data_IF_155999485205
#
_entry.id   IF_155999485205
#
_cell.length_a   1.000
_cell.length_b   1.000
_cell.length_c   1.000
_cell.angle_alpha   90.00
_cell.angle_beta   90.00
_cell.angle_gamma   90.00
#
_symmetry.space_group_name_H-M   'P 1'
#
loop_
_entity.id
_entity.type
_entity.pdbx_description
1 polymer ?
#
# COMPACT_ATOMS: atom_id res chain seq x y z
N UNK A 1 -11.76 0.44 -2.14
CA UNK A 1 -10.89 0.38 -0.82
C UNK A 1 -9.95 2.15 -1.73
N UNK A 2 -10.21 2.68 -0.78
CA UNK A 2 -9.86 4.63 -0.93
C UNK A 2 -8.24 4.55 -0.53
N UNK A 3 -7.45 4.61 -1.57
CA UNK A 3 -6.19 5.13 -0.71
C UNK A 3 -6.06 5.40 0.79
N UNK A 4 -6.89 6.38 1.32
CA UNK A 4 -6.92 6.50 2.86
C UNK A 4 -7.24 5.36 3.73
N UNK A 5 -8.05 4.61 3.43
CA UNK A 5 -8.30 3.56 3.95
C UNK A 5 -7.49 2.14 3.92
N UNK A 6 -6.42 2.47 2.86
CA UNK A 6 -5.56 1.42 2.58
C UNK A 6 -4.18 1.64 3.50
N UNK A 7 -4.12 3.23 3.41
CA UNK A 7 -2.85 4.07 4.20
C UNK A 7 -2.97 3.60 5.81
N UNK A 8 -4.25 3.79 5.89
CA UNK A 8 -4.66 3.31 7.40
C UNK A 8 -4.62 2.26 8.01
N UNK A 9 -5.12 1.20 7.35
CA UNK A 9 -5.10 -0.22 7.29
C UNK A 9 -3.58 -0.44 7.73
N UNK A 10 -3.19 0.22 6.93
CA UNK A 10 -1.33 -0.14 7.23
C UNK A 10 -0.91 0.38 8.45
N UNK A 11 -1.01 1.66 8.65
CA UNK A 11 -0.65 1.82 10.13
C UNK A 11 -1.03 1.38 11.13
N UNK A 12 -2.27 0.76 11.55
CA UNK A 12 -3.01 0.09 12.01
C UNK A 12 -2.57 -1.45 12.39
N UNK A 13 -1.31 -2.28 10.95
CA UNK A 13 -1.02 -3.26 11.24
C UNK A 13 0.49 -2.98 11.67
N UNK A 14 0.97 -1.99 11.27
CA UNK A 14 2.26 -1.68 11.73
C UNK A 14 2.48 -1.33 13.22
N UNK A 15 1.74 -0.63 13.82
CA UNK A 15 1.12 -0.47 15.14
C UNK A 15 1.54 -1.74 16.08
N UNK A 16 0.21 -2.66 15.29
CA UNK A 16 0.45 -3.95 15.99
C UNK A 16 1.65 -4.88 16.04
N UNK A 17 2.32 -4.35 15.01
CA UNK A 17 3.72 -5.62 14.82
C UNK A 17 4.71 -4.66 15.61
N UNK A 18 5.12 -3.69 15.81
CA UNK A 18 5.92 -2.77 16.71
C UNK A 18 5.15 -2.94 17.86
N UNK A 19 3.92 -3.22 18.69
CA UNK A 19 3.55 -3.50 19.90
C UNK A 19 3.51 -4.86 20.29
N UNK A 20 4.32 -5.59 19.93
CA UNK A 20 4.58 -7.40 19.48
C UNK A 20 2.79 -7.82 19.74
N UNK A 21 2.25 -7.23 18.88
CA UNK A 21 0.93 -8.17 19.18
C UNK A 21 1.04 -9.22 18.07
N UNK A 22 0.41 -10.37 17.95
CA UNK A 22 0.68 -11.70 17.49
C UNK A 22 -0.66 -10.86 15.95
N UNK A 23 0.50 -10.54 14.85
CA UNK A 23 -0.15 -10.49 13.45
C UNK A 23 0.11 -11.72 12.60
N UNK A 24 -1.22 -11.62 12.39
CA UNK A 24 -1.52 -12.77 11.00
C UNK A 24 -0.98 -13.06 10.41
N UNK A 25 0.21 -13.96 9.37
CA UNK A 25 0.91 -14.07 7.99
C UNK A 25 -0.28 -13.48 7.30
N UNK A 26 -1.90 -14.17 7.50
CA UNK A 26 -2.36 -13.86 6.45
C UNK A 26 -3.16 -12.11 6.03
N UNK A 27 -3.12 -11.73 7.48
CA UNK A 27 -3.69 -9.84 7.16
C UNK A 27 -2.38 -9.17 6.55
N UNK A 28 -1.14 -9.79 6.72
CA UNK A 28 -0.07 -8.97 5.78
C UNK A 28 -0.13 -9.46 4.64
N UNK A 29 -0.69 -10.68 3.90
CA UNK A 29 -0.70 -11.33 2.74
C UNK A 29 -1.60 -10.78 1.92
N UNK A 30 -2.98 -10.23 2.68
CA UNK A 30 -4.43 -10.02 2.23
C UNK A 30 -3.80 -8.32 2.18
N UNK A 31 -2.92 -7.38 3.00
CA UNK A 31 -2.32 -6.31 2.70
C UNK A 31 -1.43 -6.29 1.41
N UNK A 32 -0.72 -6.96 1.24
CA UNK A 32 0.35 -6.79 0.25
C UNK A 32 -0.46 -7.20 -1.10
N UNK A 33 -1.68 -7.82 -0.95
CA UNK A 33 -2.08 -8.11 -2.18
C UNK A 33 -3.34 -6.64 -2.64
N UNK A 34 -3.94 -5.93 -1.46
CA UNK A 34 -4.77 -4.73 -1.76
C UNK A 34 -3.58 -4.02 -2.31
N UNK A 35 -2.29 -3.70 -1.20
CA UNK A 35 -1.22 -3.17 -2.15
C UNK A 35 -0.91 -2.64 -3.48
N UNK A 36 -0.70 -4.06 -4.22
CA UNK A 36 -0.47 -4.12 -5.72
C UNK A 36 -1.28 -3.78 -6.44
N UNK A 37 -2.62 -4.28 -6.32
CA UNK A 37 -4.52 -3.82 -6.67
C UNK A 37 -4.21 -2.28 -6.55
N UNK A 38 -4.02 -2.04 -6.15
CA UNK A 38 -4.00 -0.42 -5.77
C UNK A 38 -2.92 0.34 -7.13
N UNK A 39 -1.80 -0.27 -6.81
CA UNK A 39 -0.42 0.29 -7.48
C UNK A 39 -1.23 -0.10 -9.10
N UNK A 40 -1.39 -1.36 -9.15
CA UNK A 40 -1.85 -1.43 -10.96
C UNK A 40 -2.87 -0.23 -11.22
N UNK A 41 -3.99 -0.37 -10.34
CA UNK A 41 -4.95 0.54 -10.93
C UNK A 41 -4.51 1.77 -11.20
N UNK A 42 -3.62 1.81 -10.53
CA UNK A 42 -2.88 3.64 -10.34
C UNK A 42 -2.15 3.86 -11.69
N UNK A 43 -1.26 2.71 -12.32
CA UNK A 43 -0.69 2.67 -13.41
C UNK A 43 -1.47 2.33 -14.72
N UNK A 44 -2.46 2.03 -14.57
CA UNK A 44 -3.60 2.14 -15.66
C UNK A 44 -4.18 3.06 -15.62
N UNK A 45 -4.12 3.95 -14.37
CA UNK A 45 -4.74 5.44 -14.72
C UNK A 45 -3.43 6.57 -15.27
N UNK A 46 -2.39 6.29 -15.15
CA UNK A 46 -1.33 7.25 -15.62
C UNK A 46 -1.31 6.94 -17.40
N UNK A 47 -1.66 5.47 -17.45
CA UNK A 47 -1.81 5.25 -18.85
C UNK A 47 -3.18 6.26 -19.61
N UNK A 48 -3.92 6.66 -19.19
CA UNK A 48 -4.68 7.11 -19.61
C UNK A 48 -4.21 9.09 -19.49
N UNK A 49 -4.88 9.48 -20.54
CA UNK A 49 -4.20 10.85 -20.77
C UNK A 49 -5.44 11.89 -19.48
N UNK A 50 -4.42 11.90 -18.77
CA UNK A 50 -4.57 12.56 -17.42
C UNK A 50 -3.63 14.15 -17.23
N UNK A 51 -4.41 14.72 -17.07
CA UNK A 51 -3.72 16.65 -16.53
C UNK A 51 -2.40 16.01 -16.26
N UNK A 52 -1.56 16.85 -16.07
CA UNK A 52 -0.02 17.06 -15.27
C UNK A 52 0.20 16.71 -13.54
N UNK A 53 -1.01 17.46 -13.33
CA UNK A 53 -1.50 17.68 -11.63
C UNK A 53 -1.79 16.50 -11.18
N UNK A 54 -3.01 15.58 -12.08
CA UNK A 54 -3.27 14.58 -11.60
C UNK A 54 -2.20 13.34 -11.82
N UNK A 55 -1.13 12.82 -12.68
CA UNK A 55 -0.48 13.22 -13.07
C UNK A 55 0.52 12.26 -11.66
N UNK A 56 1.11 13.62 -11.62
CA UNK A 56 1.66 13.79 -10.40
C UNK A 56 1.53 13.68 -8.96
N UNK A 57 0.26 13.62 -8.39
CA UNK A 57 -0.24 12.77 -7.19
C UNK A 57 -0.03 11.67 -7.52
N UNK A 58 -0.92 10.89 -8.60
CA UNK A 58 -0.39 9.57 -8.57
C UNK A 58 0.48 8.90 -8.33
N UNK A 59 1.42 9.57 -9.07
CA UNK A 59 2.83 9.38 -9.44
C UNK A 59 3.73 9.17 -7.38
N UNK A 60 2.78 10.68 -6.62
CA UNK A 60 2.88 10.67 -5.63
C UNK A 60 2.34 9.22 -4.16
N UNK A 61 1.50 9.38 -4.75
CA UNK A 61 0.69 7.89 -3.76
C UNK A 61 1.69 6.25 -4.21
N UNK A 62 2.03 6.36 -5.95
CA UNK A 62 2.38 5.15 -5.97
C UNK A 62 3.54 4.79 -5.13
N UNK A 63 4.72 5.93 -5.12
CA UNK A 63 5.76 5.79 -4.07
C UNK A 63 5.42 5.53 -2.70
N UNK A 64 4.70 6.53 -1.97
CA UNK A 64 3.76 5.42 -0.93
C UNK A 64 3.44 4.22 -0.57
N UNK A 65 2.68 3.73 -1.93
CA UNK A 65 2.40 1.83 -2.04
C UNK A 65 3.69 1.01 -1.87
N UNK A 66 4.27 1.58 -2.59
CA UNK A 66 5.79 0.76 -2.94
C UNK A 66 6.46 0.77 -1.39
N UNK A 67 7.06 2.04 -1.00
CA UNK A 67 7.25 1.72 0.35
C UNK A 67 6.56 1.20 1.59
N UNK A 68 5.21 1.20 1.16
CA UNK A 68 4.20 0.34 1.79
C UNK A 68 4.58 -1.17 2.08
N UNK A 69 4.37 -1.70 0.86
CA UNK A 69 4.90 -3.20 0.35
C UNK A 69 6.20 -3.46 0.64
N UNK A 70 6.79 -2.72 0.04
CA UNK A 70 8.65 -3.06 0.59
C UNK A 70 8.54 -3.30 2.60
N UNK A 71 7.83 -2.31 3.28
CA UNK A 71 7.65 -2.64 4.54
C UNK A 71 6.86 -4.29 5.00
N UNK A 72 5.87 -4.31 4.44
CA UNK A 72 4.64 -5.35 4.33
C UNK A 72 5.64 -7.05 4.47
N UNK A 73 6.90 -6.59 2.89
CA UNK A 73 7.41 -7.96 2.43
C UNK A 73 8.50 -8.14 3.92
N UNK A 74 9.33 -7.12 4.45
CA UNK A 74 10.32 -7.58 5.71
C UNK A 74 9.51 -7.58 6.50
N UNK A 75 8.07 -7.63 6.93
CA UNK A 75 6.96 -7.96 8.23
C UNK A 75 6.70 -9.64 7.95
N UNK A 76 6.99 -10.02 6.66
CA UNK A 76 6.76 -11.02 6.22
C UNK A 76 7.82 -12.46 6.36
N UNK A 77 8.91 -11.76 5.76
CA UNK A 77 10.19 -12.63 6.11
C UNK A 77 10.72 -12.58 8.04
N UNK A 78 10.72 -11.34 8.50
CA UNK A 78 11.11 -11.60 10.08
C UNK A 78 9.95 -12.21 11.04
#
# INVERSE_FOLDING_TARGET
>A
MKFSELTSRFSVLKEKYDGKNNIKIKDLTKLKQLLVEREQRYQEKLATGLSERKREKIKLRMRVLEAQKKKVDKLLVG
#
